data_IF_419999034567
#
_entry.id   IF_419999034567
#
_cell.length_a   1.000
_cell.length_b   1.000
_cell.length_c   1.000
_cell.angle_alpha   90.00
_cell.angle_beta   90.00
_cell.angle_gamma   90.00
#
_symmetry.space_group_name_H-M   'P 1'
#
loop_
_entity.id
_entity.type
_entity.pdbx_description
1 polymer ?
#
# COMPACT_ATOMS: atom_id res chain seq x y z
N UNK A 1 8.84 -4.28 4.98
CA UNK A 1 8.43 -5.58 4.22
C UNK A 1 8.36 -6.79 5.30
N UNK A 2 9.09 -7.69 5.75
CA UNK A 2 8.84 -8.66 6.48
C UNK A 2 8.17 -9.26 6.95
N UNK A 3 7.88 -8.18 8.00
CA UNK A 3 5.97 -8.04 9.13
C UNK A 3 5.26 -8.25 7.91
N UNK A 4 4.85 -7.59 7.43
CA UNK A 4 3.75 -7.27 6.53
C UNK A 4 3.75 -8.64 5.73
N UNK A 5 4.34 -9.13 5.12
CA UNK A 5 4.70 -10.58 4.60
C UNK A 5 3.78 -11.57 5.44
N UNK A 6 4.85 -11.45 6.38
CA UNK A 6 4.61 -12.45 7.64
C UNK A 6 2.59 -12.45 7.84
N UNK A 7 2.47 -11.32 7.93
CA UNK A 7 0.92 -10.90 8.63
C UNK A 7 0.15 -11.86 7.23
N UNK A 8 0.45 -11.15 6.13
CA UNK A 8 -0.37 -11.66 4.95
C UNK A 8 -0.35 -13.39 4.93
N UNK A 9 1.24 -14.12 5.30
CA UNK A 9 1.10 -15.16 5.12
C UNK A 9 0.17 -15.75 6.45
N UNK A 10 -0.33 -15.66 7.28
CA UNK A 10 -0.54 -15.92 8.49
C UNK A 10 -2.29 -15.58 7.67
N UNK A 11 -2.86 -14.67 7.82
CA UNK A 11 -3.77 -14.22 7.32
C UNK A 11 -4.48 -15.36 6.29
N UNK A 12 -3.70 -15.62 5.25
CA UNK A 12 -4.13 -16.33 4.13
C UNK A 12 -4.22 -17.82 4.94
N UNK A 13 -3.44 -18.63 5.39
CA UNK A 13 -3.49 -20.02 5.80
C UNK A 13 -4.70 -19.79 7.27
N UNK A 14 -5.05 -18.86 7.97
CA UNK A 14 -6.00 -18.99 8.62
C UNK A 14 -7.73 -18.53 8.01
N UNK A 15 -7.64 -17.91 6.66
CA UNK A 15 -8.63 -17.69 5.98
C UNK A 15 -8.87 -18.80 4.37
N UNK A 16 -8.28 -19.45 4.57
CA UNK A 16 -8.26 -20.13 2.39
C UNK A 16 -9.12 -20.98 2.45
N UNK A 17 -9.41 -21.99 4.07
CA UNK A 17 -10.37 -23.13 4.24
C UNK A 17 -11.22 -22.77 4.20
N UNK A 18 -12.28 -21.37 4.98
CA UNK A 18 -13.64 -20.68 4.78
C UNK A 18 -13.75 -20.07 3.80
N UNK A 19 -12.45 -19.76 2.90
CA UNK A 19 -13.02 -19.27 1.42
C UNK A 19 -13.09 -20.27 0.16
N UNK A 20 -12.24 -21.46 0.45
CA UNK A 20 -13.09 -22.65 -0.20
C UNK A 20 -13.98 -23.39 -0.23
N UNK A 21 -14.78 -23.05 1.24
CA UNK A 21 -15.94 -23.58 1.31
C UNK A 21 -17.34 -22.22 1.04
N UNK A 22 -16.48 -21.71 1.16
CA UNK A 22 -17.50 -20.36 0.56
C UNK A 22 -17.71 -20.13 -0.41
N UNK A 23 -16.91 -20.72 -1.42
CA UNK A 23 -17.09 -20.82 -2.46
C UNK A 23 -18.05 -22.13 -3.57
N UNK A 24 -17.99 -23.48 -2.78
CA UNK A 24 -18.56 -24.32 -3.03
C UNK A 24 -19.90 -24.08 -2.36
N UNK A 25 -20.61 -23.20 -1.68
CA UNK A 25 -21.72 -23.71 -0.88
C UNK A 25 -22.22 -22.04 -1.57
N UNK A 26 -21.64 -21.20 -1.94
CA UNK A 26 -22.15 -20.16 -3.17
C UNK A 26 -22.28 -20.05 -4.49
N UNK A 27 -20.97 -20.74 -5.23
CA UNK A 27 -21.05 -20.63 -6.82
C UNK A 27 -19.89 -19.74 -7.25
N UNK A 28 -19.61 -18.87 -6.04
CA UNK A 28 -19.34 -17.66 -6.77
C UNK A 28 -17.81 -17.79 -6.65
N UNK A 29 -17.39 -17.76 -8.57
CA UNK A 29 -15.68 -18.24 -8.76
C UNK A 29 -15.20 -16.58 -8.82
N UNK A 30 -14.11 -15.97 -8.10
CA UNK A 30 -13.39 -14.83 -8.09
C UNK A 30 -12.04 -15.71 -8.68
N UNK A 31 -11.59 -15.77 -9.94
CA UNK A 31 -10.51 -16.26 -10.80
C UNK A 31 -9.47 -15.15 -10.05
N UNK A 32 -9.29 -13.65 -10.10
CA UNK A 32 -8.58 -12.74 -9.31
C UNK A 32 -8.25 -12.93 -7.74
N UNK A 33 -6.84 -12.72 -7.46
CA UNK A 33 -7.09 -12.57 -6.04
C UNK A 33 -6.49 -11.40 -5.36
N UNK A 34 -7.12 -10.63 -4.97
CA UNK A 34 -6.64 -9.39 -4.37
C UNK A 34 -5.74 -9.25 -3.19
N UNK A 35 -4.62 -9.30 -3.49
CA UNK A 35 -3.15 -9.35 -2.84
C UNK A 35 -3.01 -8.35 -2.09
N UNK A 36 -4.07 -7.15 -2.25
CA UNK A 36 -3.55 -6.01 -1.41
C UNK A 36 -2.61 -5.22 -1.69
N UNK A 37 -2.82 -3.73 -1.10
CA UNK A 37 -1.56 -2.90 -1.51
C UNK A 37 -0.79 -3.07 -1.01
N UNK A 38 0.08 -4.03 -0.11
CA UNK A 38 1.60 -4.26 0.42
C UNK A 38 2.26 -4.73 -1.29
N UNK A 39 2.38 -5.65 -1.90
CA UNK A 39 3.06 -5.97 -3.26
C UNK A 39 2.86 -4.44 -4.20
N UNK A 40 2.12 -4.14 -4.26
CA UNK A 40 1.97 -2.65 -5.30
C UNK A 40 2.71 -1.61 -4.66
N UNK A 41 2.66 -1.25 -3.29
CA UNK A 41 3.47 -0.49 -2.89
C UNK A 41 5.64 -1.03 -3.05
N UNK A 42 5.47 -2.45 -2.59
CA UNK A 42 7.06 -3.11 -3.17
C UNK A 42 7.69 -3.03 -4.33
N UNK A 43 6.94 -3.11 -5.40
CA UNK A 43 7.13 -3.05 -6.42
C UNK A 43 7.31 -1.12 -6.86
N UNK A 44 6.54 -0.27 -6.89
CA UNK A 44 6.74 1.41 -6.83
C UNK A 44 8.15 1.59 -5.91
N UNK A 45 8.15 0.79 -4.72
CA UNK A 45 9.54 1.46 -4.12
C UNK A 45 10.52 0.81 -5.10
N UNK A 46 10.82 0.07 -6.20
CA UNK A 46 11.34 -0.34 -6.52
C UNK A 46 11.80 0.71 -7.38
N UNK A 47 11.21 1.62 -8.09
CA UNK A 47 11.42 2.42 -9.10
C UNK A 47 11.97 3.87 -8.70
N UNK A 48 12.68 4.45 -9.61
CA UNK A 48 13.24 5.83 -9.15
C UNK A 48 12.20 6.83 -9.24
N UNK A 49 11.00 6.99 -9.84
CA UNK A 49 10.10 7.90 -9.75
C UNK A 49 9.61 7.96 -8.01
N UNK A 50 9.71 6.78 -7.59
CA UNK A 50 9.20 6.90 -6.11
C UNK A 50 10.11 8.24 -5.45
N UNK A 51 11.32 8.18 -5.79
CA UNK A 51 12.19 9.03 -4.83
C UNK A 51 12.33 10.32 -5.63
N UNK A 52 11.98 10.17 -6.87
CA UNK A 52 11.40 11.61 -7.49
C UNK A 52 9.80 12.56 -6.88
N UNK A 53 8.73 11.77 -6.74
CA UNK A 53 7.63 12.05 -6.04
C UNK A 53 7.97 12.09 -4.74
N UNK A 54 8.68 11.67 -3.87
CA UNK A 54 9.18 12.16 -2.62
C UNK A 54 9.73 13.05 -2.08
N UNK A 55 10.59 13.48 -3.35
CA UNK A 55 11.36 14.73 -3.42
C UNK A 55 10.41 15.85 -3.57
N UNK A 56 9.53 15.67 -4.14
CA UNK A 56 8.49 16.80 -4.02
C UNK A 56 7.72 16.97 -3.34
N UNK A 57 6.80 16.09 -2.43
CA UNK A 57 6.17 15.97 -1.28
C UNK A 57 6.42 16.50 -0.16
N UNK A 58 7.90 16.60 -0.30
CA UNK A 58 8.99 17.14 1.33
C UNK A 58 8.97 18.46 1.05
N UNK A 59 9.39 18.94 -0.34
CA UNK A 59 9.15 20.12 -0.81
C UNK A 59 7.97 20.85 -0.39
N UNK A 60 6.91 20.35 -0.78
CA UNK A 60 5.23 20.66 -0.48
C UNK A 60 5.26 20.93 0.58
N UNK A 61 5.48 19.79 1.57
CA UNK A 61 4.74 19.89 2.99
C UNK A 61 5.86 21.23 3.90
N UNK A 62 7.13 21.12 3.21
CA UNK A 62 8.31 22.40 4.14
C UNK A 62 7.09 23.40 3.94
N UNK A 63 7.21 24.14 2.47
CA UNK A 63 6.47 25.04 1.85
C UNK A 63 5.29 25.73 2.50
N UNK A 64 4.70 24.73 2.78
CA UNK A 64 2.95 24.35 3.01
C UNK A 64 3.55 25.09 4.79
N UNK A 65 3.93 24.40 5.80
CA UNK A 65 4.30 24.86 7.11
C UNK A 65 5.11 25.94 6.48
N UNK A 66 5.74 26.47 6.31
CA UNK A 66 6.74 27.93 6.00
C UNK A 66 5.89 29.12 5.90
N UNK A 67 5.10 29.00 5.02
CA UNK A 67 3.55 29.69 4.64
C UNK A 67 2.58 29.62 5.81
N UNK A 68 2.82 28.96 6.60
CA UNK A 68 1.28 28.41 7.68
C UNK A 68 0.32 28.50 6.86
N UNK A 69 0.15 27.55 5.82
CA UNK A 69 -1.11 27.39 5.25
C UNK A 69 -1.70 25.97 5.94
N UNK A 70 -0.64 25.08 6.85
CA UNK A 70 -1.24 23.76 7.71
C UNK A 70 -0.09 24.20 8.99
N UNK A 71 -0.81 23.01 9.94
CA UNK A 71 -0.03 23.16 10.87
C UNK A 71 0.57 21.29 11.27
N UNK A 72 0.21 20.88 10.28
CA UNK A 72 0.53 19.53 9.98
C UNK A 72 1.79 19.07 9.25
N UNK A 73 2.57 18.18 9.55
CA UNK A 73 3.95 17.77 9.14
C UNK A 73 3.29 16.11 8.60
N UNK A 74 3.44 15.91 6.77
CA UNK A 74 3.29 14.67 6.87
C UNK A 74 4.91 13.71 7.31
N UNK A 75 4.83 12.93 7.75
CA UNK A 75 5.93 12.02 8.03
C UNK A 75 5.55 10.61 7.35
N UNK A 76 4.79 10.43 6.93
CA UNK A 76 4.62 8.88 6.05
C UNK A 76 4.88 8.68 5.02
N UNK A 77 6.13 8.77 4.55
CA UNK A 77 6.94 8.44 3.31
C UNK A 77 6.93 7.81 2.46
N UNK A 78 6.01 6.56 3.40
CA UNK A 78 5.92 5.03 2.88
C UNK A 78 5.00 5.24 1.75
N UNK A 79 3.71 6.25 2.05
CA UNK A 79 2.69 6.26 1.38
C UNK A 79 2.49 6.91 0.04
N UNK A 80 3.52 7.87 -0.43
CA UNK A 80 4.10 7.83 -2.11
C UNK A 80 3.61 7.29 -3.04
N UNK A 81 4.08 6.05 -2.63
CA UNK A 81 3.49 4.50 -3.75
C UNK A 81 2.51 4.94 -4.18
N UNK A 82 1.43 5.51 -3.92
CA UNK A 82 -0.01 5.60 -3.93
C UNK A 82 0.60 7.03 -5.80
N UNK A 83 1.03 7.54 -5.45
CA UNK A 83 1.39 8.59 -6.50
C UNK A 83 2.53 8.68 -7.48
N UNK A 84 3.43 7.08 -7.08
CA UNK A 84 4.30 7.07 -7.96
C UNK A 84 3.90 5.63 -8.83
N UNK A 85 2.63 4.90 -8.61
CA UNK A 85 2.03 3.64 -9.16
C UNK A 85 0.86 4.68 -10.38
N UNK A 86 0.78 5.83 -10.24
CA UNK A 86 -0.25 6.37 -11.29
C UNK A 86 0.46 7.19 -11.95
#
# INVERSE_FOLDING_TARGET
LTGIGAIIGMLNGAFSASLAKFVENTGIQLNITDVGWAPLATITWGSAWTLYFLLIMLIVNVVMLAIKKTDTLDVDIFDIWHLSIT
#
